data_IF_941117249640
#
_entry.id   IF_941117249640
#
_cell.length_a   1.000
_cell.length_b   1.000
_cell.length_c   1.000
_cell.angle_alpha   90.00
_cell.angle_beta   90.00
_cell.angle_gamma   90.00
#
_symmetry.space_group_name_H-M   'P 1'
#
loop_
_entity.id
_entity.type
_entity.pdbx_description
1 polymer ?
#
# COMPACT_ATOMS: atom_id res chain seq x y z
N UNK A 1 -10.14 25.97 -2.70
CA UNK A 1 -8.69 24.84 -2.26
C UNK A 1 -9.03 24.49 -0.79
N UNK A 2 -9.23 23.20 -0.62
CA UNK A 2 -10.17 22.69 0.43
C UNK A 2 -8.64 22.45 1.45
N UNK A 3 -8.75 22.76 2.02
CA UNK A 3 -7.69 22.77 3.34
C UNK A 3 -7.82 21.80 4.32
N UNK A 4 -8.22 20.31 4.29
CA UNK A 4 -8.33 19.67 5.01
C UNK A 4 -7.05 19.21 5.93
N UNK A 5 -7.65 20.28 7.37
CA UNK A 5 -6.62 20.50 8.35
C UNK A 5 -6.32 18.91 9.25
N UNK A 6 -6.56 17.69 8.72
CA UNK A 6 -6.20 16.30 9.41
C UNK A 6 -5.53 16.04 8.17
N UNK A 7 -4.22 15.57 8.66
CA UNK A 7 -3.51 14.37 7.52
C UNK A 7 -4.07 13.32 7.71
N UNK A 8 -5.08 13.04 6.53
CA UNK A 8 -5.54 11.61 6.19
C UNK A 8 -4.75 11.26 5.15
N UNK A 9 -4.09 9.97 5.59
CA UNK A 9 -3.59 8.77 4.40
C UNK A 9 -2.03 8.87 5.17
N UNK A 10 -1.16 7.70 4.80
CA UNK A 10 0.21 7.11 5.28
C UNK A 10 0.80 8.39 4.32
N UNK A 11 1.94 9.06 5.41
CA UNK A 11 3.31 10.13 5.00
C UNK A 11 4.02 9.33 3.56
N UNK A 12 4.33 7.94 4.23
CA UNK A 12 5.01 7.02 3.18
C UNK A 12 4.48 7.33 1.79
N UNK A 13 3.45 7.35 1.68
CA UNK A 13 2.54 7.61 0.12
C UNK A 13 2.25 8.55 -0.39
N UNK A 14 1.42 9.50 0.58
CA UNK A 14 1.16 10.77 -0.19
C UNK A 14 2.59 11.71 0.01
N UNK A 15 3.78 11.66 0.92
CA UNK A 15 5.19 12.44 1.41
C UNK A 15 5.67 12.53 -0.35
N UNK A 16 5.51 11.90 -0.61
CA UNK A 16 6.47 11.58 -2.46
C UNK A 16 5.82 12.71 -3.25
N UNK A 17 4.51 12.45 -3.27
CA UNK A 17 3.91 13.25 -4.40
C UNK A 17 3.86 15.00 -3.90
N UNK A 18 3.53 15.39 -3.08
CA UNK A 18 3.96 16.58 -2.46
C UNK A 18 5.33 16.97 -2.27
N UNK A 19 6.06 16.46 -2.83
CA UNK A 19 7.70 16.65 -3.00
C UNK A 19 8.00 17.93 -4.52
N UNK A 20 8.29 19.65 -3.26
CA UNK A 20 8.47 20.29 -4.41
C UNK A 20 10.40 19.89 -4.78
N UNK A 21 10.45 20.65 -5.77
CA UNK A 21 11.50 20.73 -6.56
C UNK A 21 12.97 20.41 -5.67
N UNK A 22 12.70 21.25 -4.70
CA UNK A 22 13.88 21.61 -3.88
C UNK A 22 14.56 20.32 -2.91
N UNK A 23 13.50 19.11 -3.31
CA UNK A 23 13.70 17.81 -1.80
C UNK A 23 14.18 16.48 -2.21
N UNK A 24 15.12 16.21 -3.24
CA UNK A 24 15.52 15.21 -3.48
C UNK A 24 16.09 13.80 -2.33
N UNK A 25 16.79 14.74 -1.07
CA UNK A 25 17.08 13.47 -0.07
C UNK A 25 15.66 13.07 0.66
N UNK A 26 14.32 14.00 0.93
CA UNK A 26 13.16 13.28 1.25
C UNK A 26 12.72 12.76 0.50
N UNK A 27 12.71 12.49 -0.74
CA UNK A 27 12.22 11.55 -2.05
C UNK A 27 12.79 10.36 -2.31
N UNK A 28 14.49 10.52 -2.10
CA UNK A 28 14.70 9.19 -1.86
C UNK A 28 14.75 8.19 -0.92
N UNK A 29 14.58 8.79 0.12
CA UNK A 29 14.50 7.98 1.25
C UNK A 29 12.55 7.75 1.70
N UNK A 30 12.25 8.30 1.08
CA UNK A 30 10.62 7.59 1.06
C UNK A 30 10.55 6.59 0.00
N UNK A 31 11.42 6.89 -1.23
CA UNK A 31 11.08 5.74 -2.09
C UNK A 31 11.96 4.12 -1.82
N UNK A 32 12.75 4.52 -1.03
CA UNK A 32 13.21 3.27 -0.23
C UNK A 32 12.39 2.80 0.62
N UNK A 33 11.78 3.62 1.05
CA UNK A 33 10.97 3.79 2.44
C UNK A 33 9.48 2.33 2.11
N UNK A 34 8.63 3.06 0.73
CA UNK A 34 8.11 1.94 -0.11
C UNK A 34 8.66 0.71 -0.37
N UNK A 35 9.45 0.63 -1.17
CA UNK A 35 10.32 -0.79 -1.56
C UNK A 35 10.51 -1.39 -0.24
N UNK A 36 10.97 -0.69 1.01
CA UNK A 36 10.75 -1.80 1.69
C UNK A 36 9.54 -2.43 2.22
N UNK A 37 8.75 -1.83 2.13
CA UNK A 37 7.27 -2.18 2.42
C UNK A 37 6.96 -3.46 1.64
N UNK A 38 7.17 -3.26 0.07
CA UNK A 38 6.90 -4.42 -0.48
C UNK A 38 7.50 -5.56 -0.75
N UNK A 39 8.79 -5.03 -0.23
CA UNK A 39 10.01 -6.52 0.23
C UNK A 39 9.14 -6.86 1.41
N UNK A 40 8.59 -6.33 2.48
CA UNK A 40 8.49 -6.93 3.71
C UNK A 40 7.07 -7.95 3.65
N UNK A 41 6.04 -7.38 2.62
CA UNK A 41 4.72 -7.95 2.37
C UNK A 41 5.21 -9.01 1.67
N UNK A 42 6.00 -8.81 0.77
CA UNK A 42 6.49 -10.33 -0.30
C UNK A 42 7.23 -11.26 0.47
N UNK A 43 8.17 -11.11 1.84
CA UNK A 43 8.49 -12.21 2.25
C UNK A 43 7.58 -12.53 3.24
N UNK A 44 6.64 -12.16 3.93
CA UNK A 44 5.50 -12.43 4.24
C UNK A 44 4.24 -13.68 3.55
N UNK A 45 3.82 -13.22 2.06
CA UNK A 45 3.49 -14.07 1.32
C UNK A 45 4.14 -15.05 0.96
N UNK A 46 5.35 -14.83 0.72
CA UNK A 46 5.87 -16.14 0.43
C UNK A 46 6.04 -17.10 1.56
N UNK A 47 6.29 -16.63 2.96
CA UNK A 47 5.93 -17.62 3.62
C UNK A 47 4.29 -18.28 4.30
N UNK A 48 3.75 -17.85 3.65
CA UNK A 48 2.07 -18.13 3.64
C UNK A 48 2.13 -19.45 2.70
N UNK A 49 3.03 -19.09 1.27
CA UNK A 49 3.24 -20.22 0.66
C UNK A 49 4.10 -21.51 1.38
N UNK A 50 4.81 -20.69 1.64
CA UNK A 50 5.67 -21.83 2.46
C UNK A 50 5.32 -22.87 3.52
N UNK A 51 4.66 -22.36 4.47
CA UNK A 51 3.64 -22.48 5.44
C UNK A 51 2.48 -23.60 5.35
N UNK A 52 1.90 -23.27 3.55
CA UNK A 52 0.81 -23.58 3.06
C UNK A 52 -0.81 -23.13 3.65
N UNK A 53 -0.22 -21.73 3.86
CA UNK A 53 -1.29 -20.84 4.04
C UNK A 53 -2.08 -20.19 2.79
N UNK A 54 -1.25 -20.59 1.87
CA UNK A 54 -1.16 -19.80 0.64
C UNK A 54 -1.48 -21.26 -0.65
N UNK A 55 -2.20 -21.09 -1.95
CA UNK A 55 -2.09 -21.72 -2.78
C UNK A 55 -0.70 -22.51 -3.38
N UNK A 56 0.04 -23.51 -3.56
CA UNK A 56 1.06 -23.49 -3.88
C UNK A 56 1.44 -23.06 -5.49
N UNK A 57 1.98 -22.32 -5.72
CA UNK A 57 2.14 -21.32 -7.19
C UNK A 57 1.80 -20.00 -6.89
N UNK A 58 1.64 -19.42 -6.01
CA UNK A 58 1.37 -18.29 -5.55
C UNK A 58 2.10 -17.34 -5.97
N UNK A 59 2.08 -16.57 -7.14
CA UNK A 59 2.99 -15.43 -7.18
C UNK A 59 3.10 -14.37 -6.29
N UNK A 60 3.88 -14.76 -4.61
CA UNK A 60 3.84 -13.38 -4.16
C UNK A 60 4.35 -12.22 -4.14
N UNK A 61 5.34 -11.78 -5.34
CA UNK A 61 5.59 -10.62 -5.60
C UNK A 61 4.67 -9.45 -6.74
N UNK A 62 3.73 -10.66 -7.35
CA UNK A 62 2.71 -10.12 -7.77
C UNK A 62 1.66 -9.15 -7.19
N UNK A 63 1.16 -10.27 -5.70
CA UNK A 63 0.36 -9.83 -4.77
C UNK A 63 1.06 -8.54 -3.87
N UNK A 64 2.07 -9.29 -3.61
CA UNK A 64 2.71 -7.40 -2.51
C UNK A 64 2.73 -6.50 -3.34
N UNK A 65 3.28 -6.27 -4.71
CA UNK A 65 2.33 -5.29 -5.74
C UNK A 65 1.29 -4.60 -5.53
N UNK A 66 0.37 -5.77 -6.00
CA UNK A 66 -0.84 -5.83 -5.64
C UNK A 66 -1.36 -4.48 -4.32
N UNK A 67 -1.06 -5.23 -3.13
CA UNK A 67 -1.45 -4.87 -1.84
C UNK A 67 -0.70 -3.63 -1.60
N UNK A 68 0.56 -2.98 -2.24
CA UNK A 68 1.01 -1.87 -2.26
C UNK A 68 0.19 -0.94 -2.66
N UNK A 69 -0.21 -1.15 -3.84
CA UNK A 69 -1.43 -0.36 -4.89
C UNK A 69 -2.41 -0.27 -3.40
N UNK A 70 -3.18 -1.13 -3.18
CA UNK A 70 -4.27 -0.77 -2.42
C UNK A 70 -3.88 -0.19 -1.43
N UNK A 71 -2.81 -0.35 -0.38
CA UNK A 71 -2.27 1.04 0.32
C UNK A 71 -2.29 2.48 -0.08
N UNK A 72 -2.01 2.37 -1.16
CA UNK A 72 -1.59 3.57 -2.14
C UNK A 72 -2.79 4.40 -2.23
N UNK A 73 -3.87 2.93 -2.92
CA UNK A 73 -5.37 3.78 -3.34
C UNK A 73 -5.96 4.39 -1.97
N UNK A 74 -5.96 3.48 -0.72
CA UNK A 74 -7.08 3.94 0.58
C UNK A 74 -5.93 4.84 0.88
N UNK A 75 -4.79 5.68 0.84
CA UNK A 75 -3.87 6.46 1.41
C UNK A 75 -4.66 7.78 0.40
N UNK A 76 -4.13 7.97 -0.96
CA UNK A 76 -5.46 8.91 -1.41
C UNK A 76 -6.80 9.22 -1.08
N UNK A 77 -7.61 8.27 -0.83
CA UNK A 77 -8.97 8.43 -0.89
C UNK A 77 -9.52 8.57 0.14
N UNK A 78 -8.15 8.29 1.52
CA UNK A 78 -8.70 9.02 2.90
C UNK A 78 -8.46 10.21 2.92
N UNK A 79 -7.11 10.77 1.99
CA UNK A 79 -6.94 12.41 1.57
C UNK A 79 -7.91 12.86 1.65
N UNK A 80 -8.49 12.47 0.15
CA UNK A 80 -9.50 13.49 -0.22
C UNK A 80 -10.99 13.20 0.40
N UNK A 81 -11.16 12.46 1.75
CA UNK A 81 -12.10 12.69 2.46
C UNK A 81 -12.99 11.47 2.48
N UNK A 82 -12.41 10.75 1.76
CA UNK A 82 -13.84 9.34 1.51
C UNK A 82 -13.48 8.78 3.10
N UNK A 83 -15.07 8.53 3.62
CA UNK A 83 -15.62 7.83 4.75
C UNK A 83 -15.11 6.34 4.90
N UNK A 84 -14.70 6.43 6.50
CA UNK A 84 -14.16 4.84 7.33
C UNK A 84 -14.81 3.42 6.07
N UNK A 85 -15.98 3.45 6.14
CA UNK A 85 -16.93 2.66 5.52
C UNK A 85 -16.41 2.31 4.15
N UNK A 86 -16.35 3.83 3.36
CA UNK A 86 -16.28 3.56 1.77
C UNK A 86 -14.47 2.99 1.94
N UNK A 87 -14.11 3.05 2.80
CA UNK A 87 -12.61 2.83 2.25
C UNK A 87 -12.02 1.01 2.99
N UNK A 88 -13.01 1.07 4.09
CA UNK A 88 -13.12 -0.62 4.30
C UNK A 88 -13.55 -1.48 3.17
N UNK A 89 -14.67 -1.01 2.71
CA UNK A 89 -15.34 -2.17 1.57
C UNK A 89 -14.27 -2.38 0.64
N UNK A 90 -12.70 -1.62 0.47
CA UNK A 90 -11.94 -2.04 -0.40
C UNK A 90 -11.09 -3.28 0.19
N UNK A 91 -11.21 -3.66 1.51
CA UNK A 91 -10.59 -4.78 2.19
C UNK A 91 -11.23 -5.94 1.68
N UNK A 92 -12.33 -6.05 1.62
CA UNK A 92 -12.65 -8.01 1.86
C UNK A 92 -12.58 -8.30 -0.07
N UNK A 93 -12.54 -7.15 -0.60
CA UNK A 93 -11.79 -7.62 -2.25
C UNK A 93 -10.28 -7.91 -2.57
N UNK A 94 -9.62 -7.11 -1.73
CA UNK A 94 -8.02 -6.96 -1.38
C UNK A 94 -7.92 -8.61 -0.98
N UNK A 95 -8.23 -8.93 -0.19
CA UNK A 95 -8.20 -10.17 0.57
C UNK A 95 -8.72 -11.43 0.07
N UNK A 96 -9.73 -11.62 -0.86
CA UNK A 96 -10.01 -12.64 -1.80
C UNK A 96 -9.34 -12.66 -2.47
N UNK A 97 -7.95 -11.85 -3.53
CA UNK A 97 -7.03 -12.10 -4.02
C UNK A 97 -5.36 -13.19 -3.84
N UNK A 98 -6.03 -13.31 -2.06
CA UNK A 98 -5.13 -13.82 -1.80
C UNK A 98 -5.72 -15.40 -2.04
N UNK A 99 -7.01 -15.68 -1.79
CA UNK A 99 -7.81 -17.39 -2.24
C UNK A 99 -7.71 -17.76 -3.95
N UNK A 100 -7.26 -16.78 -4.79
CA UNK A 100 -7.06 -16.39 -5.93
C UNK A 100 -5.92 -16.99 -7.12
N UNK A 101 -4.74 -16.61 -6.12
CA UNK A 101 -3.57 -16.61 -6.35
C UNK A 101 -2.88 -17.51 -6.06
#
# INVERSE_FOLDING_TARGET
MALSTKPGGCLLILGAVASLPASEIPRARLQGARRGTVALIQARLQRGVDDGDLPPGTDAGALAAFFHGILQAISFQARDGATREALRALIDPALAALGAA
#
